data_IF_242156349789
#
_entry.id   IF_242156349789
#
_cell.length_a   1.000
_cell.length_b   1.000
_cell.length_c   1.000
_cell.angle_alpha   90.00
_cell.angle_beta   90.00
_cell.angle_gamma   90.00
#
_symmetry.space_group_name_H-M   'P 1'
#
loop_
_entity.id
_entity.type
_entity.pdbx_description
1 polymer ?
#
# COMPACT_ATOMS: atom_id res chain seq x y z
N UNK A 1 26.86 -62.28 50.80
CA UNK A 1 26.10 -61.28 50.52
C UNK A 1 26.25 -60.41 49.44
N UNK A 2 26.04 -60.19 48.35
CA UNK A 2 26.01 -59.54 47.25
C UNK A 2 24.32 -58.52 47.00
N UNK A 3 24.90 -57.69 47.28
CA UNK A 3 23.69 -56.07 46.41
C UNK A 3 24.18 -55.80 45.28
N UNK A 4 23.27 -56.05 44.06
CA UNK A 4 23.41 -55.75 43.24
C UNK A 4 22.73 -54.47 43.06
N UNK A 5 23.38 -53.30 42.14
CA UNK A 5 22.93 -52.38 41.99
C UNK A 5 22.01 -52.30 40.82
N UNK A 6 20.05 -51.97 41.31
CA UNK A 6 19.50 -51.98 39.98
C UNK A 6 19.32 -50.55 39.46
N UNK A 7 19.82 -50.65 38.20
CA UNK A 7 19.99 -50.01 36.83
C UNK A 7 18.72 -49.39 36.64
N UNK A 8 18.76 -48.06 36.98
CA UNK A 8 17.30 -47.24 36.58
C UNK A 8 17.74 -46.38 35.06
N UNK A 9 17.15 -47.49 34.46
CA UNK A 9 17.47 -46.88 32.87
C UNK A 9 15.98 -45.79 32.75
N UNK A 10 16.16 -44.25 33.14
CA UNK A 10 15.47 -43.09 32.93
C UNK A 10 15.01 -43.13 31.29
N UNK A 11 14.45 -43.87 30.60
CA UNK A 11 13.80 -43.04 29.25
C UNK A 11 13.51 -41.78 29.25
N UNK A 12 14.42 -40.92 28.84
CA UNK A 12 14.38 -39.49 28.42
C UNK A 12 13.48 -39.76 27.28
N UNK A 13 12.06 -39.58 27.84
CA UNK A 13 11.74 -39.00 26.48
C UNK A 13 11.79 -37.40 26.06
N UNK A 14 12.49 -37.64 24.90
CA UNK A 14 12.68 -36.41 23.92
C UNK A 14 11.58 -35.66 23.46
N UNK A 15 11.05 -34.72 24.42
CA UNK A 15 9.71 -33.83 23.56
C UNK A 15 10.45 -33.11 22.67
N UNK A 16 10.24 -33.17 21.53
CA UNK A 16 10.69 -32.21 20.41
C UNK A 16 9.73 -31.46 20.09
N UNK A 17 10.24 -29.83 20.74
CA UNK A 17 9.01 -29.08 20.37
C UNK A 17 9.04 -28.16 19.03
N UNK A 18 8.49 -28.69 18.22
CA UNK A 18 7.98 -28.10 17.14
C UNK A 18 7.55 -26.79 17.19
N UNK A 19 8.29 -26.29 16.56
CA UNK A 19 8.02 -24.64 16.91
C UNK A 19 8.15 -24.45 15.46
N UNK A 20 5.90 -24.39 15.29
CA UNK A 20 5.44 -24.00 13.97
C UNK A 20 6.08 -22.39 14.22
N UNK A 21 6.80 -21.89 13.48
CA UNK A 21 7.09 -20.45 13.19
C UNK A 21 5.83 -20.06 12.31
N UNK A 22 4.82 -19.42 12.76
CA UNK A 22 4.12 -18.24 11.97
C UNK A 22 4.70 -17.25 11.23
N UNK A 23 4.91 -17.79 9.95
CA UNK A 23 6.02 -16.79 8.69
C UNK A 23 4.52 -15.95 8.64
N UNK A 24 4.09 -15.03 8.64
CA UNK A 24 3.30 -13.46 8.61
C UNK A 24 4.09 -12.86 7.49
N UNK A 25 3.73 -13.71 6.33
CA UNK A 25 4.47 -12.99 5.11
C UNK A 25 4.22 -11.25 4.92
N UNK A 26 4.92 -10.70 5.37
CA UNK A 26 4.36 -8.99 4.88
C UNK A 26 4.09 -8.92 3.40
N UNK A 27 3.34 -8.84 2.95
CA UNK A 27 3.17 -8.63 1.27
C UNK A 27 4.01 -7.46 1.14
N UNK A 28 5.35 -7.68 0.65
CA UNK A 28 6.42 -6.35 0.00
C UNK A 28 5.47 -5.81 -1.23
N UNK A 29 5.52 -4.34 -1.28
CA UNK A 29 5.56 -3.58 -2.23
C UNK A 29 6.15 -4.10 -3.38
N UNK A 30 5.50 -3.93 -4.60
CA UNK A 30 6.02 -3.54 -5.90
C UNK A 30 7.13 -2.75 -6.45
N UNK A 31 8.24 -2.96 -6.81
CA UNK A 31 8.72 -2.00 -7.55
C UNK A 31 8.03 -1.46 -8.59
N UNK A 32 7.36 -2.25 -9.42
CA UNK A 32 6.95 -1.38 -10.84
C UNK A 32 5.47 -2.03 -11.20
N UNK A 33 4.85 -1.59 -11.67
CA UNK A 33 3.59 -1.83 -12.34
C UNK A 33 3.87 -1.63 -13.38
N UNK A 34 3.56 -2.56 -14.46
CA UNK A 34 3.96 -2.38 -16.06
C UNK A 34 5.86 -1.46 -16.33
N UNK A 35 5.16 -0.06 -16.88
CA UNK A 35 6.20 0.59 -17.13
C UNK A 35 6.50 1.71 -16.11
N UNK A 36 5.57 1.69 -15.14
CA UNK A 36 5.52 3.08 -13.90
C UNK A 36 6.64 2.09 -12.89
N UNK A 37 7.53 3.07 -12.62
CA UNK A 37 8.22 2.79 -11.31
C UNK A 37 7.76 3.47 -10.21
N UNK A 38 7.31 2.22 -9.60
CA UNK A 38 6.63 2.82 -7.96
C UNK A 38 7.70 2.89 -6.95
N UNK A 39 8.96 2.71 -7.13
CA UNK A 39 9.98 3.28 -6.34
C UNK A 39 9.71 4.51 -6.03
N UNK A 40 10.03 5.40 -7.32
CA UNK A 40 10.17 7.10 -7.82
C UNK A 40 8.62 7.39 -7.27
N UNK A 41 7.68 6.96 -7.79
CA UNK A 41 6.15 7.42 -7.51
C UNK A 41 6.03 7.60 -5.82
N UNK A 42 6.23 6.69 -4.91
CA UNK A 42 6.21 6.76 -3.62
C UNK A 42 7.16 7.53 -2.84
N UNK A 43 8.39 7.75 -3.51
CA UNK A 43 9.10 8.96 -2.99
C UNK A 43 8.95 9.94 -2.89
N UNK A 44 8.08 10.41 -4.13
CA UNK A 44 7.74 11.82 -4.49
C UNK A 44 6.43 12.14 -3.70
N UNK A 45 6.35 12.61 -2.46
CA UNK A 45 4.79 12.52 -1.25
C UNK A 45 4.71 14.06 -2.32
N UNK A 46 3.27 14.10 -2.26
CA UNK A 46 2.62 15.26 -2.81
C UNK A 46 3.11 15.77 -4.17
N UNK A 47 3.44 15.12 -4.60
CA UNK A 47 4.62 15.64 -6.10
C UNK A 47 5.28 16.75 -6.02
N UNK A 48 5.73 16.80 -4.15
CA UNK A 48 7.19 17.87 -4.06
C UNK A 48 8.42 18.31 -4.43
N UNK A 49 8.59 16.56 -5.00
CA UNK A 49 10.18 16.32 -5.30
C UNK A 49 10.02 16.63 -6.59
N UNK A 50 8.94 17.10 -7.62
CA UNK A 50 9.07 17.12 -8.99
C UNK A 50 8.98 15.72 -9.81
N UNK A 51 8.83 14.60 -9.55
CA UNK A 51 9.59 13.49 -9.96
C UNK A 51 7.75 12.73 -10.65
N UNK A 52 6.60 12.99 -9.56
CA UNK A 52 5.37 12.22 -10.44
C UNK A 52 5.17 13.25 -11.48
N UNK A 53 5.37 14.21 -11.75
CA UNK A 53 5.28 14.60 -13.10
C UNK A 53 5.60 14.14 -14.41
N UNK A 54 6.80 13.74 -13.77
CA UNK A 54 7.36 12.52 -15.14
C UNK A 54 7.51 11.58 -15.04
N UNK A 55 5.90 10.42 -14.14
CA UNK A 55 5.64 9.61 -14.89
C UNK A 55 4.18 9.63 -14.82
N UNK A 56 3.41 10.39 -14.88
CA UNK A 56 2.01 10.64 -15.38
C UNK A 56 1.58 9.55 -16.70
N UNK A 57 1.87 10.14 -17.70
CA UNK A 57 2.26 9.12 -19.24
C UNK A 57 2.20 7.70 -18.68
N UNK A 58 3.23 7.19 -17.94
CA UNK A 58 3.43 5.71 -17.55
C UNK A 58 2.19 5.77 -16.66
N UNK A 59 1.73 5.91 -15.26
CA UNK A 59 0.80 5.94 -14.61
C UNK A 59 -0.70 5.94 -15.66
N UNK A 60 -1.05 6.60 -16.51
CA UNK A 60 -2.20 6.74 -17.46
C UNK A 60 -1.59 5.55 -18.14
N UNK A 61 -1.14 4.74 -18.69
CA UNK A 61 -1.06 3.90 -19.33
C UNK A 61 -1.22 2.37 -18.42
N UNK A 62 -0.69 2.49 -17.26
CA UNK A 62 -0.95 0.87 -16.28
C UNK A 62 -2.13 0.87 -15.43
N UNK A 63 -2.63 2.45 -15.40
CA UNK A 63 -3.99 2.41 -14.59
C UNK A 63 -5.09 1.56 -14.56
N UNK A 64 -5.55 0.99 -15.90
CA UNK A 64 -5.97 -0.17 -15.95
C UNK A 64 -5.69 -1.13 -15.24
N UNK A 65 -4.59 -1.79 -15.09
CA UNK A 65 -4.11 -2.77 -13.91
C UNK A 65 -4.17 -2.12 -12.78
N UNK A 66 -4.81 -1.39 -12.25
CA UNK A 66 -5.58 -0.88 -10.65
C UNK A 66 -7.08 -1.28 -10.80
N UNK A 67 -7.73 -1.32 -11.68
CA UNK A 67 -9.48 -1.30 -11.90
C UNK A 67 -9.63 -2.63 -10.96
N UNK A 68 -10.31 -2.53 -10.11
CA UNK A 68 -11.44 -3.78 -9.22
C UNK A 68 -10.26 -4.52 -8.54
N UNK A 69 -9.85 -3.48 -7.86
CA UNK A 69 -8.40 -3.98 -6.53
C UNK A 69 -9.12 -3.31 -5.50
N UNK A 70 -9.13 -3.77 -4.64
CA UNK A 70 -9.12 -3.56 -2.95
C UNK A 70 -8.38 -2.14 -2.87
N UNK A 71 -8.73 -1.68 -2.11
CA UNK A 71 -8.07 -0.09 -1.97
C UNK A 71 -7.07 -0.06 -0.99
N UNK A 72 -6.84 -1.88 -0.21
CA UNK A 72 -5.74 -1.87 0.70
C UNK A 72 -4.52 -2.43 -0.51
N UNK A 73 -4.77 -3.37 -1.43
CA UNK A 73 -4.00 -3.38 -2.49
C UNK A 73 -3.83 -2.41 -2.87
N UNK A 74 -4.70 -1.18 -3.13
CA UNK A 74 -3.99 -0.21 -4.49
C UNK A 74 -3.06 0.88 -3.38
N UNK A 75 -3.06 1.17 -2.14
CA UNK A 75 -1.86 1.65 -0.98
C UNK A 75 -0.96 0.68 -1.07
N UNK A 76 -0.65 -0.86 -1.49
CA UNK A 76 0.57 -1.64 -0.97
C UNK A 76 1.12 -1.31 -2.07
N UNK A 77 0.72 -0.65 -3.64
CA UNK A 77 1.07 -0.70 -5.12
C UNK A 77 1.65 0.93 -5.15
N UNK A 78 0.42 1.95 -4.93
CA UNK A 78 1.01 2.82 -5.37
C UNK A 78 1.63 4.22 -3.84
N UNK A 79 1.87 3.35 -2.80
CA UNK A 79 1.93 3.63 -1.74
C UNK A 79 0.63 4.69 -0.88
N UNK A 80 1.29 5.36 0.41
CA UNK A 80 -0.16 6.02 1.19
C UNK A 80 -0.45 7.61 0.22
N UNK A 81 -1.54 7.46 -0.18
CA UNK A 81 -2.22 8.71 -0.62
C UNK A 81 -1.72 9.75 0.12
N UNK A 82 -1.76 10.82 -0.98
CA UNK A 82 -1.56 12.29 -0.09
C UNK A 82 -2.54 12.78 0.68
N UNK A 83 -3.69 12.54 0.21
CA UNK A 83 -5.07 12.80 0.80
C UNK A 83 -5.61 11.59 0.96
N UNK A 84 -6.42 11.25 1.74
CA UNK A 84 -7.80 10.04 2.20
C UNK A 84 -8.85 10.76 2.47
N UNK A 85 -9.41 10.51 1.56
CA UNK A 85 -11.23 11.35 1.96
C UNK A 85 -12.42 10.15 1.73
N UNK A 86 -13.21 10.53 3.08
CA UNK A 86 -14.76 9.34 2.77
C UNK A 86 -15.69 10.50 1.95
N UNK A 87 -16.25 9.44 1.20
CA UNK A 87 -17.40 10.12 0.59
C UNK A 87 -18.41 9.69 0.70
N UNK A 88 -19.73 10.47 0.48
CA UNK A 88 -21.16 9.83 0.93
C UNK A 88 -21.42 7.95 0.45
N UNK A 89 -22.35 7.22 0.78
CA UNK A 89 -22.36 6.14 0.50
C UNK A 89 -21.15 4.78 1.15
N UNK A 90 -20.17 5.65 1.72
CA UNK A 90 -19.25 4.59 2.19
C UNK A 90 -18.39 4.88 0.79
N UNK A 91 -18.22 5.49 0.09
CA UNK A 91 -17.29 5.31 -0.52
C UNK A 91 -16.08 6.17 -0.32
N UNK A 92 -14.63 5.66 -0.78
CA UNK A 92 -13.15 6.26 -0.58
C UNK A 92 -12.63 6.93 -1.74
N UNK A 93 -11.91 7.79 -1.30
CA UNK A 93 -11.57 8.46 -2.08
C UNK A 93 -9.62 8.57 -1.82
N UNK A 94 -8.93 8.09 -2.80
CA UNK A 94 -7.49 8.11 -2.55
C UNK A 94 -7.13 9.79 -3.57
N UNK A 95 -6.33 10.34 -2.72
CA UNK A 95 -5.40 11.60 -4.00
C UNK A 95 -4.44 11.60 -3.73
N UNK A 96 -3.82 11.78 -5.11
CA UNK A 96 -2.27 11.74 -5.10
C UNK A 96 -1.93 12.93 -6.06
N UNK A 97 -1.43 13.99 -5.51
CA UNK A 97 -0.75 15.09 -6.31
C UNK A 97 0.21 14.83 -7.43
N UNK A 98 0.24 15.35 -8.36
CA UNK A 98 0.30 14.89 -9.92
C UNK A 98 1.35 16.33 -9.90
N UNK A 99 1.28 17.57 -9.79
CA UNK A 99 2.00 18.72 -9.77
C UNK A 99 2.62 19.12 -8.32
N UNK A 100 3.36 20.37 -8.53
CA UNK A 100 3.78 20.77 -7.19
C UNK A 100 2.45 22.07 -7.18
N UNK A 101 2.42 22.29 -5.80
CA UNK A 101 1.26 23.13 -5.21
C UNK A 101 1.60 23.99 -3.87
N UNK A 102 0.51 24.41 -3.69
CA UNK A 102 0.35 25.66 -2.06
C UNK A 102 0.26 23.58 -1.21
N UNK A 103 0.39 22.50 -1.75
CA UNK A 103 0.23 21.32 -0.89
C UNK A 103 1.58 20.94 -0.09
N UNK A 104 2.81 21.56 -0.79
CA UNK A 104 4.05 21.61 -0.53
C UNK A 104 4.18 22.46 0.22
N UNK A 105 3.58 23.33 1.08
CA UNK A 105 3.98 24.22 1.70
C UNK A 105 3.27 23.96 3.10
N UNK A 106 2.02 23.37 2.72
CA UNK A 106 0.85 22.64 4.30
C UNK A 106 0.02 21.88 3.53
N UNK A 107 -0.38 20.57 3.33
CA UNK A 107 -1.10 19.74 2.75
C UNK A 107 -2.36 19.47 3.40
N UNK A 108 -2.55 20.14 4.33
CA UNK A 108 -3.95 20.98 4.63
C UNK A 108 -4.53 21.94 3.76
N UNK A 109 -3.27 22.81 2.95
CA UNK A 109 -4.10 23.76 2.30
C UNK A 109 -4.62 23.48 1.55
N UNK A 110 -5.81 24.37 0.60
CA UNK A 110 -6.44 24.09 -0.70
C UNK A 110 -5.06 24.26 -1.76
N UNK A 111 -5.53 23.31 -2.55
CA UNK A 111 -3.84 23.40 -3.77
C UNK A 111 -4.77 23.21 -5.19
N UNK A 112 -4.50 23.42 -6.38
CA UNK A 112 -5.24 24.02 -7.57
C UNK A 112 -4.32 22.60 -8.30
N UNK A 113 -3.36 22.93 -7.80
CA UNK A 113 -2.46 21.50 -8.92
C UNK A 113 -3.01 20.19 -9.01
N UNK A 114 -2.96 19.80 -9.94
CA UNK A 114 -3.25 18.37 -10.45
C UNK A 114 -3.23 16.97 -10.22
N UNK A 115 -4.32 16.32 -9.30
CA UNK A 115 -4.35 15.50 -8.91
C UNK A 115 -5.10 14.22 -9.54
N UNK A 116 -4.42 12.86 -9.35
CA UNK A 116 -4.73 11.93 -9.69
C UNK A 116 -6.34 11.56 -8.65
N UNK A 117 -7.16 10.82 -8.80
CA UNK A 117 -8.49 11.17 -8.00
C UNK A 117 -8.90 9.40 -7.86
N UNK A 118 -8.68 8.69 -7.34
CA UNK A 118 -8.52 7.26 -7.46
C UNK A 118 -9.81 6.75 -5.92
N UNK A 119 -11.31 6.75 -7.05
CA UNK A 119 -12.97 6.57 -6.02
C UNK A 119 -12.69 4.89 -5.78
N UNK A 120 -13.03 4.97 -4.89
CA UNK A 120 -13.17 3.29 -4.26
C UNK A 120 -15.09 2.98 -4.08
N UNK A 121 -15.69 2.47 -4.40
CA UNK A 121 -16.88 1.80 -4.01
C UNK A 121 -17.19 0.93 -2.59
N UNK A 122 -18.68 1.19 -2.01
CA UNK A 122 -18.90 1.06 -0.93
C UNK A 122 -18.43 -0.10 -0.55
N UNK A 123 -18.29 -1.47 -1.56
CA UNK A 123 -17.36 -2.66 -1.00
C UNK A 123 -15.64 -2.71 -1.13
N UNK A 124 -14.96 -1.78 -1.22
CA UNK A 124 -13.87 -1.21 -1.72
C UNK A 124 -12.69 -1.45 -2.39
N UNK A 125 -13.25 -1.37 -3.87
CA UNK A 125 -13.07 -1.63 -5.04
C UNK A 125 -12.63 -0.64 -5.74
N UNK A 126 -11.94 -0.40 -6.40
CA UNK A 126 -11.42 0.41 -7.24
C UNK A 126 -12.27 0.91 -8.38
N UNK A 127 -13.14 1.90 -8.63
CA UNK A 127 -14.07 2.07 -9.35
C UNK A 127 -14.24 2.71 -10.77
N UNK A 128 -13.20 3.80 -10.72
CA UNK A 128 -13.29 5.36 -11.34
C UNK A 128 -11.74 5.64 -10.86
N UNK A 129 -11.31 6.25 -12.22
CA UNK A 129 -10.10 7.50 -11.88
C UNK A 129 -10.11 8.13 -12.63
N UNK A 130 -9.88 9.59 -12.11
CA UNK A 130 -10.42 11.14 -12.35
C UNK A 130 -8.82 11.72 -12.27
N UNK A 131 -8.66 12.82 -13.30
CA UNK A 131 -7.54 13.75 -12.85
C UNK A 131 -8.74 15.03 -13.19
N UNK A 132 -8.23 15.87 -11.98
CA UNK A 132 -8.25 17.19 -12.20
C UNK A 132 -7.85 17.71 -10.57
N UNK A 133 -7.76 19.33 -10.53
CA UNK A 133 -7.41 20.06 -9.74
C UNK A 133 -8.35 20.24 -8.75
N UNK A 134 -9.00 20.17 -8.51
CA UNK A 134 -9.98 19.85 -7.04
C UNK A 134 -10.35 18.94 -6.49
N UNK A 135 -10.33 19.04 -5.62
CA UNK A 135 -10.82 17.88 -4.48
C UNK A 135 -11.96 16.95 -4.66
N UNK A 136 -12.40 15.60 -4.65
CA UNK A 136 -14.16 15.10 -4.84
C UNK A 136 -15.08 15.58 -3.67
N UNK A 137 -16.28 16.30 -4.14
CA UNK A 137 -17.20 16.32 -2.86
C UNK A 137 -17.62 15.55 -2.75
#
# INVERSE_FOLDING_TARGET
MSTKPMRFWGKGTLTILISVGLLIGCKSAPDKLGKLDLVKWRQDRAACEGIRPTLVDDFKIEQANLMGKFADDVGVILGRPDIHQLGGRNQKFYVYFLEKGTQCDDISKPSSALKVILRFNAVGLLSEITYQNDLPE
#
